data_IF_261136743723
#
_entry.id   IF_261136743723
#
_cell.length_a   1.000
_cell.length_b   1.000
_cell.length_c   1.000
_cell.angle_alpha   90.00
_cell.angle_beta   90.00
_cell.angle_gamma   90.00
#
_symmetry.space_group_name_H-M   'P 1'
#
loop_
_entity.id
_entity.type
_entity.pdbx_description
1 polymer ?
#
# COMPACT_ATOMS: atom_id res chain seq x y z
N UNK A 1 59.32 -12.14 -25.20
CA UNK A 1 57.81 -12.12 -25.34
C UNK A 1 57.71 -13.40 -24.53
N UNK A 2 57.33 -13.60 -23.83
CA UNK A 2 55.44 -12.84 -23.52
C UNK A 2 55.12 -12.92 -21.79
N UNK A 3 54.85 -11.36 -20.81
CA UNK A 3 54.60 -11.01 -19.91
C UNK A 3 53.79 -9.95 -19.99
N UNK A 4 52.38 -10.31 -20.19
CA UNK A 4 51.79 -8.83 -19.86
C UNK A 4 49.81 -9.45 -19.48
N UNK A 5 49.36 -10.33 -19.91
CA UNK A 5 48.15 -10.75 -20.28
C UNK A 5 47.23 -11.03 -19.03
N UNK A 6 47.84 -11.53 -17.53
CA UNK A 6 47.40 -12.46 -16.95
C UNK A 6 46.37 -11.75 -15.86
N UNK A 7 46.82 -10.22 -15.66
CA UNK A 7 46.42 -9.37 -14.35
C UNK A 7 45.12 -8.82 -14.87
N UNK A 8 44.81 -8.39 -16.19
CA UNK A 8 44.23 -7.58 -16.74
C UNK A 8 42.64 -8.65 -16.65
N UNK A 9 42.58 -9.73 -17.36
CA UNK A 9 41.78 -10.65 -17.06
C UNK A 9 40.86 -11.27 -15.75
N UNK A 10 42.07 -11.33 -14.94
CA UNK A 10 41.77 -11.11 -13.36
C UNK A 10 40.67 -10.00 -12.81
N UNK A 11 40.93 -8.89 -12.91
CA UNK A 11 40.50 -7.51 -12.54
C UNK A 11 38.97 -7.25 -13.22
N UNK A 12 39.14 -7.47 -14.59
CA UNK A 12 37.83 -7.73 -15.74
C UNK A 12 36.94 -8.55 -15.10
N UNK A 13 37.62 -9.44 -14.57
CA UNK A 13 36.28 -10.86 -14.10
C UNK A 13 35.99 -10.49 -12.78
N UNK A 14 36.91 -9.53 -11.80
CA UNK A 14 36.30 -9.36 -10.62
C UNK A 14 35.32 -8.26 -11.16
N UNK A 15 35.53 -7.37 -11.20
CA UNK A 15 34.66 -5.67 -11.82
C UNK A 15 33.18 -6.52 -12.32
N UNK A 16 33.49 -7.84 -13.64
CA UNK A 16 32.13 -8.39 -13.67
C UNK A 16 31.47 -8.79 -13.02
N UNK A 17 32.31 -10.00 -12.12
CA UNK A 17 31.73 -10.76 -10.57
C UNK A 17 30.91 -9.38 -9.40
N UNK A 18 31.87 -8.34 -9.25
CA UNK A 18 30.85 -6.83 -8.39
C UNK A 18 29.63 -6.57 -9.53
N UNK A 19 29.75 -6.39 -10.72
CA UNK A 19 28.92 -5.60 -11.39
C UNK A 19 27.27 -6.37 -11.41
N UNK A 20 27.98 -7.68 -11.00
CA UNK A 20 26.48 -8.68 -10.90
C UNK A 20 26.11 -8.54 -9.78
N UNK A 21 26.55 -7.92 -8.66
CA UNK A 21 26.08 -8.18 -6.95
C UNK A 21 25.07 -6.86 -6.72
N UNK A 22 24.56 -5.84 -7.96
CA UNK A 22 23.71 -5.02 -7.63
C UNK A 22 22.64 -4.89 -7.49
N UNK A 23 21.64 -6.22 -8.22
CA UNK A 23 20.37 -6.33 -8.32
C UNK A 23 19.64 -7.53 -7.61
N UNK A 24 20.43 -7.71 -6.45
CA UNK A 24 19.49 -8.85 -5.29
C UNK A 24 20.01 -8.43 -4.23
N UNK A 25 20.16 -7.37 -3.90
CA UNK A 25 20.59 -7.16 -1.95
C UNK A 25 19.01 -6.48 -1.96
N UNK A 26 17.84 -7.59 -2.39
CA UNK A 26 16.74 -6.81 -1.28
C UNK A 26 16.58 -8.25 -0.77
N UNK A 27 17.69 -8.78 0.20
CA UNK A 27 17.56 -9.85 1.06
C UNK A 27 17.36 -9.51 2.07
N UNK A 28 17.27 -7.76 2.19
CA UNK A 28 17.36 -7.39 4.00
C UNK A 28 16.36 -7.96 4.93
N UNK A 29 16.87 -8.83 5.47
CA UNK A 29 16.32 -10.01 6.50
C UNK A 29 15.12 -9.41 7.41
N UNK A 30 13.97 -10.16 7.05
CA UNK A 30 12.87 -9.79 7.93
C UNK A 30 12.56 -8.69 9.45
N UNK A 31 14.00 -9.23 9.78
CA UNK A 31 14.34 -8.47 11.35
C UNK A 31 14.70 -6.85 11.01
N UNK A 32 15.27 -6.87 10.40
CA UNK A 32 15.68 -5.41 10.16
C UNK A 32 14.87 -3.85 9.79
N UNK A 33 13.72 -4.71 9.02
CA UNK A 33 12.26 -3.89 8.60
C UNK A 33 11.34 -3.33 9.84
N UNK A 34 11.21 -4.29 10.86
CA UNK A 34 10.17 -4.16 12.01
C UNK A 34 10.97 -3.16 12.82
N UNK A 35 9.37 -2.04 12.93
CA UNK A 35 9.15 -1.29 14.06
C UNK A 35 9.21 -1.43 15.36
N UNK A 36 10.14 -1.19 16.19
CA UNK A 36 10.52 -1.75 17.24
C UNK A 36 9.73 -0.92 18.11
N UNK A 37 8.33 -0.96 18.66
CA UNK A 37 7.00 -0.15 19.51
C UNK A 37 7.56 -0.96 21.04
N UNK A 38 7.21 -2.23 21.01
CA UNK A 38 6.62 -2.66 22.56
C UNK A 38 7.77 -2.92 23.39
N UNK A 39 8.73 -3.19 23.11
CA UNK A 39 10.33 -3.59 23.77
C UNK A 39 10.65 -2.13 24.62
N UNK A 40 10.22 -1.12 23.74
CA UNK A 40 10.75 0.63 23.91
C UNK A 40 9.57 0.96 25.08
N UNK A 41 8.35 0.82 24.99
CA UNK A 41 7.17 1.45 25.71
C UNK A 41 7.35 1.56 26.98
N UNK A 42 7.99 0.43 27.90
CA UNK A 42 8.13 0.88 29.31
C UNK A 42 8.78 1.39 30.02
N UNK A 43 10.17 1.94 29.10
CA UNK A 43 10.84 2.72 29.64
C UNK A 43 10.76 3.95 29.22
N UNK A 44 9.69 4.63 28.22
CA UNK A 44 9.49 5.64 28.02
C UNK A 44 8.14 6.23 29.08
N UNK A 45 8.81 7.77 29.68
CA UNK A 45 7.97 8.59 30.68
C UNK A 45 6.06 8.76 30.31
N UNK A 46 5.22 8.41 31.28
CA UNK A 46 3.64 8.33 31.02
C UNK A 46 3.32 9.58 30.20
N UNK A 47 3.86 10.46 30.21
CA UNK A 47 3.37 11.99 29.59
C UNK A 47 3.53 11.66 28.53
N UNK A 48 4.47 11.19 28.12
CA UNK A 48 4.90 10.85 26.47
C UNK A 48 4.12 10.35 25.85
N UNK A 49 3.83 8.62 26.35
CA UNK A 49 2.99 7.76 26.00
C UNK A 49 1.23 8.32 26.22
N UNK A 50 0.78 9.01 26.63
CA UNK A 50 -0.01 9.97 26.83
C UNK A 50 -0.59 10.89 25.86
N UNK A 51 0.65 11.66 25.60
CA UNK A 51 0.64 12.37 24.85
C UNK A 51 0.29 11.81 23.44
N UNK A 52 1.32 10.57 23.28
CA UNK A 52 1.39 9.87 21.90
C UNK A 52 -0.13 8.92 21.90
N UNK A 53 -1.15 8.77 22.72
CA UNK A 53 -1.97 8.30 22.70
C UNK A 53 -3.40 9.21 22.04
N UNK A 54 -2.87 10.77 22.44
CA UNK A 54 -3.62 11.90 21.81
C UNK A 54 -3.63 11.69 20.21
N UNK A 55 -2.41 11.83 20.25
CA UNK A 55 -1.89 11.89 18.33
C UNK A 55 -2.40 10.84 17.90
N UNK A 56 -2.48 9.66 17.92
CA UNK A 56 -3.29 8.81 16.67
C UNK A 56 -5.11 8.90 16.94
N UNK A 57 -5.76 10.12 17.35
CA UNK A 57 -7.08 10.95 17.13
C UNK A 57 -6.80 11.87 16.38
N UNK A 58 -5.76 12.91 16.80
CA UNK A 58 -5.92 14.17 16.33
C UNK A 58 -6.29 13.62 14.51
N UNK A 59 -5.61 12.81 13.79
CA UNK A 59 -6.15 12.71 11.84
C UNK A 59 -7.67 12.40 12.27
N UNK A 60 -8.82 12.06 12.89
CA UNK A 60 -10.23 12.11 12.90
C UNK A 60 -10.41 13.28 12.32
N UNK A 61 -9.92 14.29 12.49
CA UNK A 61 -9.89 15.73 12.43
C UNK A 61 -9.94 16.02 10.71
N UNK A 62 -8.82 15.35 10.64
CA UNK A 62 -9.03 15.55 8.87
C UNK A 62 -9.76 14.37 7.95
N UNK A 63 -10.74 13.86 8.64
CA UNK A 63 -11.58 12.19 7.88
C UNK A 63 -12.24 13.27 7.37
N UNK A 64 -13.17 14.32 7.31
CA UNK A 64 -14.50 14.86 5.95
C UNK A 64 -13.64 15.32 4.85
N UNK A 65 -12.33 15.99 5.05
CA UNK A 65 -11.84 15.88 3.84
C UNK A 65 -11.03 14.80 3.31
N UNK A 66 -10.35 13.40 3.63
CA UNK A 66 -10.69 12.63 3.16
C UNK A 66 -11.34 11.86 2.50
N UNK A 67 -13.04 11.78 3.44
CA UNK A 67 -13.90 11.30 3.06
C UNK A 67 -14.35 12.08 1.33
N UNK A 68 -14.48 13.58 1.49
CA UNK A 68 -14.71 14.66 0.49
C UNK A 68 -14.06 14.02 -0.74
N UNK A 69 -12.63 14.02 -0.59
CA UNK A 69 -11.48 13.59 -1.14
C UNK A 69 -11.70 12.09 -1.74
N UNK A 70 -11.94 11.18 -1.74
CA UNK A 70 -12.39 9.68 -2.00
C UNK A 70 -13.63 9.61 -2.80
N UNK A 71 -14.87 10.69 -2.12
CA UNK A 71 -16.34 11.00 -2.93
C UNK A 71 -16.08 11.46 -4.34
N UNK A 72 -14.93 12.34 -4.04
CA UNK A 72 -14.46 13.03 -5.88
C UNK A 72 -14.53 12.50 -6.95
N UNK A 73 -13.42 11.70 -6.65
CA UNK A 73 -12.15 10.38 -7.12
C UNK A 73 -13.17 9.51 -7.72
N UNK A 74 -14.08 8.70 -6.47
CA UNK A 74 -15.15 7.75 -7.07
C UNK A 74 -16.59 8.04 -8.34
N UNK A 75 -16.58 9.33 -7.88
CA UNK A 75 -17.60 10.07 -8.61
C UNK A 75 -16.86 9.86 -9.89
N UNK A 76 -15.59 11.11 -9.95
CA UNK A 76 -15.27 11.31 -11.08
C UNK A 76 -14.47 9.70 -11.78
N UNK A 77 -13.74 8.69 -11.45
CA UNK A 77 -14.36 7.61 -12.01
C UNK A 77 -15.18 7.20 -12.60
N UNK A 78 -16.88 7.55 -12.05
CA UNK A 78 -17.91 7.03 -12.24
C UNK A 78 -18.36 8.15 -13.92
N UNK A 79 -18.02 8.80 -13.38
CA UNK A 79 -18.30 10.07 -15.05
C UNK A 79 -17.42 9.85 -16.28
N UNK A 80 -16.48 8.94 -15.74
CA UNK A 80 -15.63 8.85 -17.03
C UNK A 80 -15.36 7.25 -17.25
N UNK A 81 -16.61 6.81 -16.87
CA UNK A 81 -17.32 5.20 -17.37
C UNK A 81 -16.73 4.21 -16.58
N UNK A 82 -15.54 4.30 -15.37
CA UNK A 82 -15.26 3.07 -14.61
C UNK A 82 -16.52 2.43 -14.08
N UNK A 83 -16.51 1.08 -14.20
CA UNK A 83 -17.79 0.19 -13.84
C UNK A 83 -17.14 -0.85 -12.49
N UNK A 84 -17.64 -1.50 -11.43
CA UNK A 84 -16.98 -2.39 -10.22
C UNK A 84 -16.12 -1.63 -9.52
N UNK A 85 -16.52 -0.56 -9.03
CA UNK A 85 -15.52 0.10 -8.51
C UNK A 85 -16.00 0.03 -6.89
N UNK A 86 -14.38 -0.46 -5.87
CA UNK A 86 -15.09 -1.01 -4.74
C UNK A 86 -15.42 0.48 -4.36
N UNK A 87 -15.95 0.18 -3.49
CA UNK A 87 -16.25 1.34 -1.90
C UNK A 87 -15.83 0.74 -0.81
N UNK A 88 -15.86 1.98 0.23
CA UNK A 88 -14.89 2.36 1.52
C UNK A 88 -15.46 0.76 2.60
N UNK A 89 -16.31 0.15 1.99
CA UNK A 89 -17.28 -0.97 3.16
C UNK A 89 -16.17 -2.53 2.76
N UNK A 90 -15.77 -2.33 1.05
CA UNK A 90 -15.00 -3.21 0.76
C UNK A 90 -13.47 -3.09 1.07
N UNK A 91 -13.28 -2.28 2.20
CA UNK A 91 -11.97 -2.46 2.96
C UNK A 91 -12.33 -2.43 4.51
N UNK A 92 -13.57 -2.66 4.57
CA UNK A 92 -13.80 -3.04 6.76
C UNK A 92 -13.85 -4.05 6.34
N UNK A 93 -12.89 -4.64 7.55
CA UNK A 93 -13.36 -6.40 8.08
C UNK A 93 -14.98 -6.25 8.74
N UNK A 94 -15.25 -7.75 8.31
CA UNK A 94 -16.55 -8.22 8.09
C UNK A 94 -16.69 -8.05 10.21
N UNK A 95 -18.39 -7.74 10.27
CA UNK A 95 -18.37 -7.99 11.82
C UNK A 95 -17.96 -8.83 12.52
N UNK A 96 -18.37 -10.41 11.76
CA UNK A 96 -18.64 -11.76 12.33
C UNK A 96 -17.17 -12.19 12.41
N UNK A 97 -16.12 -11.27 12.10
CA UNK A 97 -14.30 -11.42 12.15
C UNK A 97 -14.08 -11.31 13.49
N UNK A 98 -14.97 -10.41 14.19
CA UNK A 98 -14.23 -9.80 15.17
C UNK A 98 -14.66 -11.01 16.32
N UNK A 99 -13.62 -11.04 17.17
CA UNK A 99 -13.64 -12.17 18.08
C UNK A 99 -13.97 -11.67 18.98
N UNK A 100 -13.80 -10.67 19.79
CA UNK A 100 -13.92 -9.54 20.75
C UNK A 100 -15.56 -9.12 20.58
N UNK A 101 -15.94 -9.40 21.72
CA UNK A 101 -17.37 -8.56 22.01
C UNK A 101 -17.57 -7.42 23.55
N UNK A 102 -18.33 -6.53 23.54
CA UNK A 102 -18.39 -6.02 25.27
C UNK A 102 -18.32 -6.73 26.48
N UNK A 103 -19.10 -7.95 25.99
CA UNK A 103 -19.22 -8.91 27.49
C UNK A 103 -17.32 -9.27 27.80
N UNK A 104 -16.81 -9.70 26.44
CA UNK A 104 -15.35 -10.61 26.64
C UNK A 104 -14.30 -9.54 26.29
N UNK A 105 -14.43 -8.52 26.07
CA UNK A 105 -13.46 -7.87 25.38
C UNK A 105 -12.43 -7.81 26.99
N UNK A 106 -10.94 -7.90 26.39
CA UNK A 106 -9.72 -7.84 26.94
C UNK A 106 -9.51 -6.08 27.16
N UNK A 107 -9.15 -6.08 28.41
CA UNK A 107 -8.67 -4.59 29.30
C UNK A 107 -7.39 -4.99 30.00
N UNK A 108 -6.82 -3.89 29.76
CA UNK A 108 -5.34 -4.24 30.52
C UNK A 108 -5.86 -3.16 31.67
N UNK A 109 -4.86 -3.58 32.89
CA UNK A 109 -4.10 -3.24 34.17
C UNK A 109 -3.72 -2.14 34.65
N UNK A 110 -4.21 -1.12 34.56
CA UNK A 110 -4.01 0.32 34.51
C UNK A 110 -3.29 0.58 35.60
N UNK A 111 -2.33 1.69 35.08
CA UNK A 111 -1.04 1.52 36.68
C UNK A 111 -1.62 3.04 37.35
N UNK A 112 -3.19 3.63 36.66
CA UNK A 112 -3.63 4.99 37.12
C UNK A 112 -5.13 4.75 37.12
N UNK A 113 -6.01 4.72 37.82
CA UNK A 113 -7.53 4.83 37.86
C UNK A 113 -8.27 5.48 36.83
N UNK A 114 -8.10 6.56 36.07
CA UNK A 114 -8.55 6.82 34.79
C UNK A 114 -8.11 6.30 33.69
N UNK A 115 -7.34 5.34 33.46
CA UNK A 115 -6.73 5.06 32.44
C UNK A 115 -8.12 4.57 31.74
N UNK A 116 -8.53 4.79 30.00
CA UNK A 116 -9.87 4.41 29.71
C UNK A 116 -8.97 3.16 29.03
N UNK A 117 -8.00 2.73 29.18
CA UNK A 117 -7.61 1.29 29.05
C UNK A 117 -8.07 -0.29 29.43
N UNK A 118 -8.41 0.84 30.86
CA UNK A 118 -9.52 -0.19 32.01
C UNK A 118 -10.98 -0.60 31.43
N UNK A 119 -11.05 0.27 30.38
CA UNK A 119 -12.92 0.09 29.83
C UNK A 119 -12.90 -0.59 28.67
N UNK A 120 -13.97 -2.03 28.76
CA UNK A 120 -14.06 -2.64 27.39
C UNK A 120 -14.68 -1.70 26.43
N UNK A 121 -15.68 -0.77 27.07
CA UNK A 121 -16.17 0.18 25.79
C UNK A 121 -14.90 0.72 24.95
N UNK A 122 -13.91 1.08 25.37
CA UNK A 122 -12.82 2.19 25.05
C UNK A 122 -12.58 0.80 23.58
N UNK A 123 -11.90 -0.18 24.01
CA UNK A 123 -11.34 -1.23 23.08
C UNK A 123 -12.23 -1.54 22.21
N UNK A 124 -13.40 -1.58 22.55
CA UNK A 124 -14.37 -2.20 21.35
C UNK A 124 -14.56 -0.98 20.19
N UNK A 125 -14.92 0.38 20.54
CA UNK A 125 -14.78 1.19 20.02
C UNK A 125 -13.34 1.58 19.18
N UNK A 126 -12.24 1.33 19.64
CA UNK A 126 -11.01 1.26 18.67
C UNK A 126 -10.64 0.16 17.77
N UNK A 127 -11.06 -0.69 18.39
CA UNK A 127 -11.16 -2.42 17.64
C UNK A 127 -11.77 -2.67 16.86
N UNK A 128 -13.27 -1.60 16.76
CA UNK A 128 -14.75 -2.04 15.71
C UNK A 128 -14.83 -1.11 14.58
N UNK A 129 -14.24 -0.40 15.00
CA UNK A 129 -14.60 1.39 14.39
C UNK A 129 -13.01 2.03 14.18
N UNK A 130 -12.24 2.92 14.91
CA UNK A 130 -11.76 3.83 14.98
C UNK A 130 -10.50 3.72 13.87
N UNK A 131 -10.19 2.22 14.41
CA UNK A 131 -8.52 1.68 13.83
C UNK A 131 -9.36 0.94 12.26
N UNK A 132 -10.03 0.23 12.05
CA UNK A 132 -10.78 -0.18 11.09
C UNK A 132 -10.92 0.89 9.96
N UNK A 133 -11.74 1.66 10.31
CA UNK A 133 -11.91 2.77 9.67
C UNK A 133 -10.85 3.65 9.08
N UNK A 134 -10.13 3.80 10.28
CA UNK A 134 -9.65 4.75 9.60
C UNK A 134 -8.04 4.02 8.69
N UNK A 135 -7.56 2.59 8.70
CA UNK A 135 -7.26 1.32 7.49
C UNK A 135 -8.08 1.39 6.55
N UNK A 136 -9.19 1.41 6.41
CA UNK A 136 -10.35 1.38 5.30
C UNK A 136 -9.73 2.73 4.97
N UNK A 137 -10.62 3.55 5.34
CA UNK A 137 -10.58 4.96 4.47
C UNK A 137 -9.51 5.70 3.62
N UNK A 138 -8.49 5.28 4.75
CA UNK A 138 -7.33 5.43 3.58
C UNK A 138 -6.72 4.70 2.39
N UNK A 139 -7.01 3.11 2.88
CA UNK A 139 -6.46 2.28 1.72
C UNK A 139 -7.76 2.77 0.32
N UNK A 140 -8.89 2.78 0.93
CA UNK A 140 -9.75 3.10 0.00
C UNK A 140 -9.62 4.27 -1.12
N UNK A 141 -9.01 5.38 -0.10
CA UNK A 141 -8.52 6.60 -0.70
C UNK A 141 -7.35 6.48 -1.55
N UNK A 142 -6.51 5.72 -1.37
CA UNK A 142 -5.61 5.13 -2.05
C UNK A 142 -5.76 4.58 -3.77
N UNK A 143 -6.40 3.20 -3.55
CA UNK A 143 -7.24 2.16 -4.17
C UNK A 143 -7.71 3.65 -5.14
N UNK A 144 -8.37 4.36 -4.66
CA UNK A 144 -9.25 5.27 -5.82
C UNK A 144 -8.44 5.81 -6.75
N UNK A 145 -6.90 6.95 -6.03
CA UNK A 145 -5.91 7.69 -6.78
C UNK A 145 -4.90 6.83 -7.33
N UNK A 146 -4.90 5.53 -7.35
CA UNK A 146 -4.11 4.19 -7.84
C UNK A 146 -5.13 4.01 -9.03
N UNK A 147 -6.43 4.04 -9.02
CA UNK A 147 -7.00 4.05 -10.24
C UNK A 147 -6.72 5.02 -11.38
N UNK A 148 -7.03 6.27 -10.82
CA UNK A 148 -7.02 7.55 -11.55
C UNK A 148 -5.75 7.54 -12.09
N UNK A 149 -4.94 7.43 -11.68
CA UNK A 149 -3.18 7.04 -11.99
C UNK A 149 -3.28 6.42 -13.57
N UNK A 150 -3.51 5.06 -13.30
CA UNK A 150 -3.10 3.83 -13.97
C UNK A 150 -3.94 4.17 -15.35
N UNK A 151 -5.29 5.35 -14.97
CA UNK A 151 -6.28 5.66 -16.38
C UNK A 151 -5.62 6.74 -17.08
N UNK A 152 -5.14 7.90 -16.57
CA UNK A 152 -4.51 8.88 -16.67
C UNK A 152 -3.31 9.02 -16.87
N UNK A 153 -2.58 8.74 -16.48
CA UNK A 153 -1.07 8.60 -16.21
C UNK A 153 -0.55 6.66 -16.58
N UNK A 154 -0.93 6.46 -17.82
CA UNK A 154 0.07 4.82 -18.19
C UNK A 154 1.36 4.50 -17.88
N UNK A 155 2.10 4.99 -17.33
CA UNK A 155 3.64 5.43 -17.59
C UNK A 155 4.34 4.56 -16.37
N UNK A 156 5.11 3.51 -16.51
CA UNK A 156 6.08 2.83 -16.07
C UNK A 156 6.75 3.80 -15.02
N UNK A 157 6.59 2.92 -13.81
CA UNK A 157 7.70 3.72 -12.24
C UNK A 157 7.92 3.26 -11.55
N UNK A 158 8.77 3.01 -10.57
CA UNK A 158 9.38 2.25 -9.97
C UNK A 158 8.17 1.79 -8.32
N UNK A 159 7.45 2.59 -8.69
CA UNK A 159 6.39 2.59 -7.28
C UNK A 159 4.74 1.50 -8.18
N UNK A 160 4.55 1.62 -9.76
CA UNK A 160 3.77 1.38 -10.05
C UNK A 160 3.81 -0.22 -10.09
N UNK A 161 4.34 -1.19 -9.91
CA UNK A 161 4.55 -2.64 -9.30
C UNK A 161 3.67 -2.43 -7.94
N UNK A 162 3.50 -1.83 -7.12
CA UNK A 162 2.71 -2.37 -6.62
C UNK A 162 1.23 -1.47 -6.34
N UNK A 163 0.91 -1.61 -7.64
CA UNK A 163 -0.56 -1.14 -7.89
C UNK A 163 -1.71 -2.71 -8.48
N UNK A 164 -1.11 -3.28 -8.05
CA UNK A 164 -1.32 -4.38 -8.31
C UNK A 164 -3.61 -4.73 -7.76
N UNK A 165 -3.77 -4.12 -6.82
CA UNK A 165 -4.89 -3.47 -6.57
C UNK A 165 -5.68 -2.87 -7.04
N UNK A 166 -5.14 -1.53 -8.02
CA UNK A 166 -6.13 -0.89 -9.24
C UNK A 166 -5.86 -1.17 -10.64
N UNK A 167 -5.73 -2.45 -10.26
CA UNK A 167 -6.25 -2.78 -11.58
C UNK A 167 -7.07 -2.43 -12.68
N UNK A 168 -6.93 -1.54 -14.03
CA UNK A 168 -7.91 -1.64 -14.47
C UNK A 168 -7.85 -2.09 -16.65
N UNK A 169 -9.24 -2.26 -17.48
CA UNK A 169 -9.18 -2.76 -18.63
C UNK A 169 -8.28 -1.91 -19.65
N UNK A 170 -8.87 -0.66 -19.47
CA UNK A 170 -6.88 0.05 -20.41
C UNK A 170 -7.45 1.82 -19.94
N UNK A 171 -6.47 2.64 -19.69
CA UNK A 171 -6.11 3.74 -19.48
C UNK A 171 -6.64 4.29 -20.47
N UNK A 172 -6.46 6.09 -20.11
CA UNK A 172 -7.07 7.01 -21.49
C UNK A 172 -6.54 6.81 -22.85
N UNK A 173 -4.84 6.30 -23.18
CA UNK A 173 -4.48 6.34 -23.97
C UNK A 173 -3.93 5.35 -24.84
N UNK A 174 -4.86 3.91 -24.71
CA UNK A 174 -5.67 2.88 -24.99
C UNK A 174 -6.75 3.16 -25.55
N UNK A 175 -7.63 4.42 -25.56
CA UNK A 175 -8.78 4.39 -26.39
C UNK A 175 -8.81 4.75 -27.51
N UNK A 176 -7.85 5.44 -28.19
CA UNK A 176 -7.44 6.06 -29.69
C UNK A 176 -6.39 4.89 -30.42
N UNK A 177 -6.61 4.14 -31.15
CA UNK A 177 -5.36 3.43 -31.80
C UNK A 177 -3.94 4.50 -32.32
N UNK A 178 -4.84 5.68 -32.66
CA UNK A 178 -3.20 6.59 -33.14
C UNK A 178 -2.74 7.32 -31.68
N UNK A 179 -3.54 6.94 -30.74
CA UNK A 179 -2.78 7.53 -29.36
C UNK A 179 -1.96 6.29 -28.65
N UNK A 180 -2.21 4.93 -28.44
CA UNK A 180 -1.74 3.87 -28.36
C UNK A 180 -0.23 3.94 -29.02
N UNK A 181 0.14 3.88 -30.50
CA UNK A 181 1.32 4.10 -30.90
C UNK A 181 2.20 4.91 -30.72
N UNK A 182 2.11 5.85 -29.82
CA UNK A 182 2.92 6.89 -29.30
C UNK A 182 3.20 6.59 -28.00
N UNK A 183 3.08 5.31 -27.36
CA UNK A 183 3.18 4.90 -25.87
C UNK A 183 4.56 4.30 -26.37
N UNK A 184 5.96 3.98 -25.09
CA UNK A 184 6.75 3.51 -25.06
C UNK A 184 6.14 1.86 -25.02
N UNK A 185 7.01 0.78 -25.69
CA UNK A 185 6.16 -0.79 -25.43
C UNK A 185 5.49 -1.15 -24.27
N UNK A 186 6.89 -1.03 -23.43
CA UNK A 186 6.49 -1.44 -21.40
C UNK A 186 4.98 -0.64 -20.90
N UNK A 187 4.84 0.22 -21.46
CA UNK A 187 3.67 1.18 -21.44
C UNK A 187 2.41 0.45 -22.04
N UNK A 188 2.76 0.53 -23.37
CA UNK A 188 1.15 -0.09 -24.31
C UNK A 188 1.17 -1.68 -23.50
N UNK A 189 1.95 -2.39 -23.50
CA UNK A 189 1.90 -3.66 -23.19
C UNK A 189 1.91 -4.45 -21.41
N UNK A 190 1.60 -2.89 -20.55
CA UNK A 190 1.45 -3.34 -18.99
C UNK A 190 0.08 -3.67 -18.55
N UNK A 191 0.05 -5.14 -17.88
CA UNK A 191 -1.20 -5.86 -17.43
C UNK A 191 -2.04 -5.63 -16.27
N UNK A 192 -1.30 -4.08 -15.63
CA UNK A 192 -2.05 -3.09 -14.78
C UNK A 192 -3.01 -2.34 -15.58
N UNK A 193 -2.77 -1.48 -16.52
CA UNK A 193 -3.22 -0.71 -17.22
C UNK A 193 -4.07 -1.06 -18.47
N UNK A 194 -3.56 -2.42 -19.31
CA UNK A 194 -4.18 -2.82 -20.28
C UNK A 194 -4.44 -4.37 -20.34
N UNK A 195 -5.67 -4.95 -20.61
CA UNK A 195 -5.95 -6.07 -20.06
C UNK A 195 -5.80 -6.65 -21.40
N UNK A 196 -5.40 -5.92 -22.89
CA UNK A 196 -5.17 -6.68 -23.92
C UNK A 196 -3.79 -6.88 -24.33
N UNK A 197 -2.80 -6.68 -23.60
CA UNK A 197 -1.47 -6.18 -23.56
C UNK A 197 -0.84 -7.93 -24.31
N UNK A 198 0.14 -7.90 -24.57
CA UNK A 198 0.78 -8.72 -25.69
C UNK A 198 1.08 -10.13 -24.70
N UNK A 199 1.20 -9.64 -23.63
CA UNK A 199 1.77 -11.20 -22.47
C UNK A 199 0.77 -11.31 -22.03
N UNK A 200 -0.41 -11.07 -21.73
CA UNK A 200 -1.79 -11.26 -20.37
C UNK A 200 -2.51 -12.41 -21.36
N UNK A 201 -2.48 -12.61 -22.57
CA UNK A 201 -2.97 -13.57 -23.63
C UNK A 201 -2.20 -15.07 -23.30
N UNK A 202 -1.51 -14.97 -22.74
CA UNK A 202 -0.15 -16.11 -21.91
C UNK A 202 -0.74 -17.04 -20.97
N UNK A 203 -1.25 -16.51 -20.05
CA UNK A 203 -2.20 -17.34 -19.16
C UNK A 203 -3.02 -17.83 -18.77
N UNK A 204 -4.04 -18.20 -20.12
CA UNK A 204 -5.19 -18.89 -19.87
C UNK A 204 -4.54 -20.02 -21.16
N UNK A 205 -3.99 -21.12 -20.82
CA UNK A 205 -3.74 -22.35 -21.31
C UNK A 205 -2.99 -23.12 -20.48
N UNK A 206 -4.28 -23.58 -19.47
CA UNK A 206 -3.66 -25.22 -18.89
C UNK A 206 -5.28 -25.46 -17.91
#
# INVERSE_FOLDING_TARGET
>A
MPIHSSHTITIIIQIIRNKKMKACESSTTREEHRVNIGRNHKVLPVWRRTIGLILVYLPIITWPFIIISGLLSYYHLKMVGAENLKTLFDFLPKRETHRYNLKNQITMDGSFSLSLAQSRLYWILNCTWYCPVSVGLFEWHAYLVKLIENWWCPFNHGRKQGYDNAKIDQSFWHIYSEDIVKLHQDDQDNPIWNDNCSQCKGGESE
#
